data_IF_897409105710
#
_entry.id   IF_897409105710
#
_cell.length_a   1.000
_cell.length_b   1.000
_cell.length_c   1.000
_cell.angle_alpha   90.00
_cell.angle_beta   90.00
_cell.angle_gamma   90.00
#
_symmetry.space_group_name_H-M   'P 1'
#
loop_
_entity.id
_entity.type
_entity.pdbx_description
1 polymer ?
#
# COMPACT_ATOMS: atom_id res chain seq x y z
N UNK A 1 -27.96 5.93 -15.43
CA UNK A 1 -28.37 5.42 -14.53
C UNK A 1 -28.16 5.57 -12.96
N UNK A 2 -29.00 6.07 -11.93
CA UNK A 2 -28.20 6.92 -10.80
C UNK A 2 -27.32 5.85 -10.14
N UNK A 3 -26.47 6.13 -9.22
CA UNK A 3 -25.78 5.12 -8.52
C UNK A 3 -26.45 4.91 -7.61
N UNK A 4 -26.19 3.81 -6.30
CA UNK A 4 -27.21 3.55 -5.32
C UNK A 4 -26.68 4.71 -4.39
N UNK A 5 -27.96 5.64 -3.67
CA UNK A 5 -27.15 6.62 -2.64
C UNK A 5 -26.30 6.33 -1.84
N UNK A 6 -26.03 5.16 -1.25
CA UNK A 6 -24.62 5.25 -0.32
C UNK A 6 -23.65 4.80 -1.10
N UNK A 7 -23.23 5.27 -2.70
CA UNK A 7 -22.36 4.76 -3.36
C UNK A 7 -21.48 5.86 -2.93
N UNK A 8 -19.84 5.45 -2.79
CA UNK A 8 -19.06 6.28 -1.89
C UNK A 8 -18.02 6.88 -3.71
N UNK A 9 -17.96 7.93 -4.15
CA UNK A 9 -17.48 8.53 -4.90
C UNK A 9 -16.13 8.82 -4.47
N UNK A 10 -14.74 9.48 -5.16
CA UNK A 10 -13.75 9.44 -3.92
C UNK A 10 -12.52 9.09 -5.09
N UNK A 11 -11.20 10.01 -4.07
CA UNK A 11 -9.88 9.83 -5.30
C UNK A 11 -8.79 8.86 -4.08
N UNK A 12 -7.87 8.47 -4.99
CA UNK A 12 -6.90 7.61 -3.87
C UNK A 12 -5.15 8.20 -4.20
N UNK A 13 -4.54 8.08 -3.37
CA UNK A 13 -3.06 8.89 -3.27
C UNK A 13 -2.38 7.85 -2.90
N UNK A 14 -0.78 7.78 -2.57
CA UNK A 14 0.26 7.13 -2.30
C UNK A 14 0.89 8.46 -1.65
N UNK A 15 1.22 8.14 -0.62
CA UNK A 15 2.01 9.02 0.09
C UNK A 15 3.70 9.49 -0.37
N UNK A 16 4.24 8.52 -0.66
CA UNK A 16 5.72 8.66 -1.70
C UNK A 16 5.83 9.92 -2.69
N UNK A 17 4.37 9.62 -3.45
CA UNK A 17 4.10 10.26 -4.27
C UNK A 17 3.40 11.72 -4.03
N UNK A 18 3.29 12.01 -3.07
CA UNK A 18 2.62 13.46 -2.86
C UNK A 18 2.83 13.81 -1.84
N UNK A 19 3.58 13.46 -0.80
CA UNK A 19 3.98 14.30 0.50
C UNK A 19 5.36 15.25 0.17
N UNK A 20 5.95 14.35 -0.43
CA UNK A 20 7.40 14.88 -0.22
C UNK A 20 8.32 14.71 1.10
N UNK A 21 9.52 14.75 0.42
CA UNK A 21 10.44 15.22 1.98
C UNK A 21 10.66 13.79 2.79
N UNK A 22 10.50 12.45 1.78
CA UNK A 22 10.84 11.36 2.89
C UNK A 22 12.03 10.95 2.26
N UNK A 23 13.23 11.20 2.97
CA UNK A 23 15.19 10.70 2.69
C UNK A 23 14.86 9.22 3.56
N UNK A 24 14.28 9.02 4.64
CA UNK A 24 14.25 7.65 5.27
C UNK A 24 13.37 6.40 4.21
N UNK A 25 13.21 6.77 2.84
CA UNK A 25 12.55 5.54 2.64
C UNK A 25 13.68 4.82 1.17
N UNK A 26 13.46 3.33 1.26
CA UNK A 26 14.10 2.68 -0.01
C UNK A 26 13.87 3.06 -1.57
N UNK A 27 12.83 3.67 -1.88
CA UNK A 27 12.61 4.15 -2.75
C UNK A 27 13.55 5.82 -3.33
N UNK A 28 13.85 6.70 -2.12
CA UNK A 28 14.79 7.94 -2.14
C UNK A 28 15.89 7.23 -2.29
N UNK A 29 16.96 5.96 -1.89
CA UNK A 29 18.10 5.72 -1.93
C UNK A 29 18.25 5.26 -3.48
N UNK A 30 17.10 4.79 -3.93
CA UNK A 30 16.87 4.34 -5.73
C UNK A 30 16.93 5.34 -6.62
N UNK A 31 16.00 6.24 -6.24
CA UNK A 31 16.21 7.48 -6.91
C UNK A 31 17.58 8.11 -7.12
N UNK A 32 18.39 8.46 -5.80
CA UNK A 32 19.77 9.08 -5.72
C UNK A 32 20.73 8.28 -6.71
N UNK A 33 20.32 7.01 -6.76
CA UNK A 33 21.36 5.80 -7.45
C UNK A 33 21.09 6.57 -9.02
N UNK A 34 20.15 6.66 -9.80
CA UNK A 34 19.87 7.75 -10.80
C UNK A 34 18.98 6.59 -11.43
N UNK A 35 18.41 5.50 -10.66
CA UNK A 35 17.69 4.74 -11.34
C UNK A 35 15.95 4.76 -11.31
N UNK A 36 15.85 6.68 -11.02
CA UNK A 36 14.30 6.88 -11.86
C UNK A 36 14.48 7.67 -12.26
N UNK A 37 13.41 8.35 -13.70
CA UNK A 37 13.61 9.17 -14.48
C UNK A 37 13.33 10.66 -13.50
N UNK A 38 12.62 10.44 -12.44
CA UNK A 38 12.29 11.40 -11.64
C UNK A 38 12.71 11.57 -9.93
N UNK A 39 12.90 12.64 -9.50
CA UNK A 39 13.16 12.30 -8.42
C UNK A 39 12.06 12.94 -7.25
N UNK A 40 11.75 12.15 -6.13
CA UNK A 40 10.56 12.78 -5.38
C UNK A 40 10.59 14.13 -5.06
N UNK A 41 11.54 14.32 -4.20
CA UNK A 41 11.54 16.07 -3.97
C UNK A 41 10.60 16.19 -2.69
N UNK A 42 9.97 17.68 -3.32
CA UNK A 42 9.15 18.30 -2.44
C UNK A 42 7.48 17.75 -2.85
N UNK A 43 7.51 16.70 -4.06
CA UNK A 43 6.38 16.49 -5.11
C UNK A 43 5.08 17.05 -5.04
N UNK A 44 4.31 16.57 -4.82
CA UNK A 44 2.84 18.17 -4.63
C UNK A 44 3.12 18.63 -3.28
N UNK A 45 3.64 18.19 -2.20
CA UNK A 45 4.11 19.08 -0.66
C UNK A 45 2.86 19.29 -0.07
N UNK A 46 2.19 17.54 -0.22
CA UNK A 46 0.89 17.41 0.56
C UNK A 46 0.79 16.96 1.84
N UNK A 47 2.13 17.14 2.59
CA UNK A 47 2.77 17.07 4.04
C UNK A 47 2.69 18.36 4.46
N UNK A 48 2.56 19.65 3.89
CA UNK A 48 2.77 20.48 4.33
C UNK A 48 1.16 21.06 3.82
N UNK A 49 0.50 20.79 3.04
CA UNK A 49 -0.50 21.36 1.91
C UNK A 49 -1.88 21.00 2.55
N UNK A 50 -2.43 19.83 3.06
CA UNK A 50 -3.30 19.13 2.90
C UNK A 50 -4.24 19.68 3.27
N UNK A 51 -4.18 20.62 3.87
CA UNK A 51 -5.71 21.42 4.33
C UNK A 51 -6.22 22.22 3.24
N UNK A 52 -5.21 22.53 2.34
CA UNK A 52 -5.79 22.98 0.76
C UNK A 52 -6.24 22.08 0.15
N UNK A 53 -5.53 20.76 0.18
CA UNK A 53 -6.34 19.97 -0.98
C UNK A 53 -7.97 19.19 -0.17
N UNK A 54 -7.48 18.78 0.94
CA UNK A 54 -9.05 18.88 1.36
C UNK A 54 -9.92 19.30 1.24
N UNK A 55 -9.83 21.26 1.09
CA UNK A 55 -11.02 21.98 0.56
C UNK A 55 -11.15 21.41 -0.48
N UNK A 56 -10.25 21.62 -1.33
CA UNK A 56 -10.59 20.58 -2.63
C UNK A 56 -11.36 19.48 -2.98
N UNK A 57 -11.04 18.56 -2.15
CA UNK A 57 -11.70 17.27 -2.04
C UNK A 57 -13.28 17.62 -1.77
N UNK A 58 -13.54 18.34 -0.30
CA UNK A 58 -14.94 18.77 -0.33
C UNK A 58 -15.56 19.84 -1.08
N UNK A 59 -15.08 20.76 -2.12
CA UNK A 59 -15.67 21.09 -3.31
C UNK A 59 -16.20 20.38 -4.25
N UNK A 60 -15.09 19.18 -4.52
CA UNK A 60 -15.20 18.10 -5.67
C UNK A 60 -16.54 17.30 -5.13
N UNK A 61 -16.96 16.88 -3.91
CA UNK A 61 -18.10 16.58 -3.67
C UNK A 61 -17.78 15.01 -2.87
N UNK A 62 -16.06 14.60 -2.65
CA UNK A 62 -15.72 13.52 -2.38
C UNK A 62 -16.28 13.15 -0.99
N UNK A 63 -16.73 11.71 -0.99
CA UNK A 63 -17.21 10.92 0.23
C UNK A 63 -16.10 10.37 0.62
N UNK A 64 -15.34 10.20 0.17
CA UNK A 64 -13.66 8.42 0.33
C UNK A 64 -12.50 9.22 -0.41
N UNK A 65 -11.59 9.23 0.94
CA UNK A 65 -10.41 9.41 0.68
C UNK A 65 -9.63 8.29 0.62
N UNK A 66 -8.55 7.61 -0.16
CA UNK A 66 -7.54 6.85 -0.20
C UNK A 66 -6.05 7.42 -0.02
N UNK A 67 -5.51 7.55 1.17
CA UNK A 67 -4.38 7.88 1.35
C UNK A 67 -3.71 6.74 2.03
N UNK A 68 -2.11 6.91 2.08
CA UNK A 68 -1.07 5.97 2.54
C UNK A 68 -0.83 6.39 4.43
N UNK A 69 -0.09 5.84 4.95
CA UNK A 69 0.89 6.33 5.84
C UNK A 69 2.25 5.53 5.56
N UNK A 70 3.20 6.20 4.92
CA UNK A 70 4.63 6.35 5.13
C UNK A 70 5.17 5.22 6.32
N UNK A 71 5.71 4.31 6.14
CA UNK A 71 6.06 3.47 7.00
C UNK A 71 7.95 4.05 7.49
N UNK A 72 8.39 4.39 6.95
CA UNK A 72 9.76 5.20 6.31
C UNK A 72 9.69 6.21 7.30
N UNK A 73 8.50 6.83 7.45
CA UNK A 73 8.40 8.20 7.81
C UNK A 73 7.94 8.12 9.58
N UNK A 74 7.12 7.02 9.75
CA UNK A 74 6.81 6.92 11.04
C UNK A 74 7.43 6.02 12.17
N UNK A 75 8.22 5.27 11.75
CA UNK A 75 9.34 4.15 11.72
C UNK A 75 10.72 4.63 11.35
N UNK A 76 10.96 5.55 12.44
CA UNK A 76 12.54 5.98 11.01
C UNK A 76 13.66 5.07 11.50
N UNK A 77 13.85 4.32 12.89
CA UNK A 77 15.21 3.18 13.11
C UNK A 77 13.93 1.67 13.70
N UNK A 78 14.24 1.06 13.22
CA UNK A 78 14.45 -0.45 14.05
C UNK A 78 13.39 0.01 15.98
N UNK A 79 11.97 -0.02 15.82
CA UNK A 79 11.06 0.33 16.53
C UNK A 79 11.33 1.55 17.27
N UNK A 80 11.82 2.38 16.43
CA UNK A 80 11.85 4.01 17.04
C UNK A 80 10.79 4.46 16.37
N UNK A 81 9.56 5.05 16.29
CA UNK A 81 8.42 5.83 15.80
C UNK A 81 8.55 7.25 15.85
N UNK A 82 8.45 8.00 15.61
CA UNK A 82 8.16 9.58 14.97
C UNK A 82 6.93 9.57 15.47
N UNK A 83 6.70 10.43 16.85
CA UNK A 83 5.65 11.07 17.37
C UNK A 83 4.99 11.59 17.04
N UNK A 84 5.99 13.21 16.19
CA UNK A 84 5.70 14.00 15.46
C UNK A 84 4.85 13.63 13.97
N UNK A 85 5.36 12.74 13.59
CA UNK A 85 4.58 11.92 12.18
C UNK A 85 3.97 11.42 12.44
N UNK A 86 3.50 10.67 13.70
CA UNK A 86 2.25 10.18 14.09
C UNK A 86 1.03 10.75 13.98
N UNK A 87 1.55 12.27 14.98
CA UNK A 87 0.91 13.14 15.48
C UNK A 87 0.38 14.07 13.82
N UNK A 88 0.65 13.98 12.78
CA UNK A 88 0.69 14.79 11.46
C UNK A 88 -0.46 13.89 11.11
N UNK A 89 -0.20 12.91 10.76
CA UNK A 89 -1.03 12.05 9.70
C UNK A 89 -2.41 11.29 10.88
N UNK A 90 -2.06 11.83 12.02
CA UNK A 90 -3.78 12.31 13.05
C UNK A 90 -4.27 13.20 12.92
N UNK A 91 -3.77 14.76 12.73
CA UNK A 91 -4.39 15.68 11.97
C UNK A 91 -4.83 15.34 10.44
N UNK A 92 -4.09 15.10 9.68
CA UNK A 92 -4.70 14.89 8.30
C UNK A 92 -6.36 14.37 8.09
N UNK A 93 -5.96 12.89 9.29
CA UNK A 93 -7.28 11.91 9.29
C UNK A 93 -8.84 13.14 9.97
N UNK A 94 -7.86 13.22 11.41
CA UNK A 94 -8.98 14.06 11.83
C UNK A 94 -9.81 15.09 10.70
N UNK A 95 -9.02 15.71 10.15
CA UNK A 95 -9.86 17.39 9.30
C UNK A 95 -10.41 16.55 8.23
N UNK A 96 -9.92 15.28 7.92
CA UNK A 96 -11.09 14.54 7.08
C UNK A 96 -12.51 13.80 7.51
N UNK A 97 -12.21 13.44 8.79
CA UNK A 97 -13.52 13.04 9.61
C UNK A 97 -14.23 14.86 9.41
N UNK A 98 -13.99 15.35 10.27
CA UNK A 98 -14.49 16.77 9.85
C UNK A 98 -15.54 17.16 9.15
N UNK A 99 -15.09 16.69 7.80
CA UNK A 99 -15.25 17.50 6.29
C UNK A 99 -16.33 16.40 6.03
N UNK A 100 -16.85 15.18 6.85
CA UNK A 100 -17.66 13.80 6.87
C UNK A 100 -16.97 13.28 5.31
N UNK A 101 -15.71 13.42 5.23
CA UNK A 101 -14.83 12.49 4.21
C UNK A 101 -14.56 11.36 5.14
N UNK A 102 -15.32 10.10 4.23
CA UNK A 102 -14.43 8.51 4.83
C UNK A 102 -12.99 8.22 4.53
N UNK A 103 -12.22 8.10 5.82
CA UNK A 103 -10.57 7.88 5.68
C UNK A 103 -10.84 6.01 5.21
N UNK A 104 -10.18 6.05 4.06
CA UNK A 104 -9.42 4.40 3.62
C UNK A 104 -8.05 4.82 3.67
N UNK A 105 -7.24 4.35 4.62
CA UNK A 105 -5.89 4.20 4.78
C UNK A 105 -4.85 3.01 4.36
N UNK A 106 -4.39 3.13 3.81
CA UNK A 106 -2.95 1.83 3.06
C UNK A 106 -2.05 2.16 4.08
N UNK A 107 -1.62 0.84 4.51
CA UNK A 107 -0.32 0.79 5.50
C UNK A 107 0.99 0.42 4.64
N UNK A 108 0.84 -0.01 3.50
CA UNK A 108 2.14 -0.33 2.62
C UNK A 108 1.96 -0.11 1.12
N UNK A 109 2.61 1.25 0.80
CA UNK A 109 2.13 1.47 -0.79
C UNK A 109 3.88 1.46 -1.56
N UNK A 110 4.30 0.05 -1.27
CA UNK A 110 5.30 -0.48 -1.44
C UNK A 110 6.93 0.20 -1.19
N UNK A 111 6.84 1.68 -0.69
CA UNK A 111 7.54 2.31 -0.14
C UNK A 111 8.26 1.74 1.42
N UNK A 112 9.33 1.58 2.02
CA UNK A 112 9.96 0.91 3.20
C UNK A 112 10.85 1.94 3.68
N UNK A 113 10.81 1.60 5.11
CA UNK A 113 12.58 1.70 5.47
C UNK A 113 13.72 1.79 5.00
N UNK A 114 14.71 2.55 4.82
CA UNK A 114 15.76 2.04 4.76
C UNK A 114 16.82 0.39 5.34
N UNK A 115 16.23 1.24 7.22
CA UNK A 115 16.29 0.30 7.92
C UNK A 115 15.74 -1.22 7.67
N UNK A 116 14.65 -1.21 7.54
CA UNK A 116 13.86 -2.53 7.16
C UNK A 116 14.26 -3.03 5.92
N UNK A 117 14.56 -2.45 4.90
CA UNK A 117 14.84 -2.97 3.31
C UNK A 117 16.49 -3.80 3.57
N UNK A 118 17.40 -3.16 4.42
CA UNK A 118 18.87 -3.26 4.80
C UNK A 118 18.56 -4.46 5.42
N UNK A 119 17.86 -4.56 6.63
CA UNK A 119 18.34 -5.68 8.01
C UNK A 119 17.38 -6.76 7.20
N UNK A 120 16.34 -6.80 6.88
CA UNK A 120 15.19 -7.70 6.36
C UNK A 120 15.15 -7.46 5.19
N UNK A 121 14.50 -6.63 4.13
CA UNK A 121 13.46 -6.75 3.48
C UNK A 121 11.98 -8.24 3.23
N UNK A 122 11.17 -7.87 2.82
CA UNK A 122 10.24 -9.02 2.19
C UNK A 122 10.70 -10.61 2.33
N UNK A 123 11.83 -10.74 1.75
CA UNK A 123 12.32 -12.07 1.44
C UNK A 123 12.74 -12.60 2.94
N UNK A 124 13.00 -12.38 3.89
CA UNK A 124 13.75 -12.72 5.17
C UNK A 124 12.21 -12.73 6.01
N UNK A 125 12.22 -14.15 6.53
CA UNK A 125 10.87 -14.57 7.40
C UNK A 125 10.90 -13.32 8.60
N UNK A 126 11.82 -13.10 9.12
CA UNK A 126 11.79 -11.83 10.30
C UNK A 126 10.77 -10.75 10.09
N UNK A 127 10.99 -10.20 8.31
CA UNK A 127 9.82 -9.11 7.86
C UNK A 127 8.11 -9.53 8.42
N UNK A 128 7.73 -10.33 8.61
CA UNK A 128 6.68 -10.95 8.75
C UNK A 128 6.07 -10.08 10.58
N UNK A 129 6.88 -10.28 11.36
CA UNK A 129 6.70 -9.58 12.60
C UNK A 129 7.12 -8.15 12.78
N UNK A 130 8.07 -8.01 12.17
CA UNK A 130 8.49 -6.26 12.00
C UNK A 130 7.60 -5.49 11.37
N UNK A 131 6.78 -6.23 10.18
CA UNK A 131 6.11 -5.04 9.60
C UNK A 131 4.48 -5.55 10.19
N UNK A 132 3.84 -6.08 10.82
CA UNK A 132 3.14 -6.75 11.92
C UNK A 132 3.17 -5.91 13.05
N UNK A 133 3.96 -5.47 13.69
CA UNK A 133 4.56 -4.35 15.06
C UNK A 133 4.36 -2.97 14.13
N UNK A 134 4.66 -2.55 13.17
CA UNK A 134 4.17 -1.39 12.59
C UNK A 134 2.45 -1.83 12.37
N UNK A 135 1.85 -2.19 11.94
CA UNK A 135 0.76 -2.11 11.92
C UNK A 135 0.03 -2.02 13.12
N UNK A 136 0.45 -2.78 14.18
CA UNK A 136 -0.19 -2.86 15.45
C UNK A 136 0.24 -1.37 15.89
N UNK A 137 0.94 -0.47 15.55
CA UNK A 137 1.49 0.56 16.44
C UNK A 137 0.71 1.48 15.69
N UNK A 138 0.38 1.48 14.22
CA UNK A 138 -0.47 2.67 13.74
C UNK A 138 -2.07 2.27 13.94
N UNK A 139 -2.12 0.96 14.05
CA UNK A 139 -3.91 1.09 14.41
C UNK A 139 -4.02 1.04 16.04
N UNK A 140 -3.35 0.86 16.88
CA UNK A 140 -3.19 1.37 17.97
C UNK A 140 -3.56 3.00 17.86
N UNK A 141 -2.70 3.67 17.67
CA UNK A 141 -2.43 5.03 17.50
C UNK A 141 -4.08 5.46 16.27
N UNK A 142 -3.85 5.92 15.08
CA UNK A 142 -4.52 6.18 14.38
C UNK A 142 -5.99 5.14 13.90
N UNK A 143 -6.19 4.13 14.53
CA UNK A 143 -7.70 2.95 13.88
C UNK A 143 -8.62 3.90 14.44
N UNK A 144 -8.90 4.63 15.34
CA UNK A 144 -10.07 5.24 15.59
C UNK A 144 -10.44 6.02 14.62
N UNK A 145 -9.74 6.34 13.51
CA UNK A 145 -9.91 7.53 12.71
C UNK A 145 -9.61 6.77 11.36
N UNK A 146 -9.62 5.44 11.18
CA UNK A 146 -9.38 4.97 10.08
C UNK A 146 -11.04 4.47 9.81
N UNK A 147 -11.56 4.49 8.87
CA UNK A 147 -13.13 3.79 8.06
C UNK A 147 -12.51 2.46 7.78
N UNK A 148 -11.91 2.59 6.45
CA UNK A 148 -11.37 1.47 6.13
C UNK A 148 -9.76 1.11 5.62
N UNK A 149 -9.32 -0.35 6.19
CA UNK A 149 -8.06 -0.54 6.17
C UNK A 149 -7.76 -1.09 4.83
N UNK A 150 -6.26 -0.60 4.18
CA UNK A 150 -5.70 -1.20 3.06
C UNK A 150 -4.40 -1.97 3.84
N UNK A 151 -4.27 -3.20 3.77
CA UNK A 151 -3.11 -3.11 4.66
C UNK A 151 -1.81 -3.34 3.55
N UNK A 152 -1.91 -3.27 2.07
CA UNK A 152 -0.93 -3.56 1.09
C UNK A 152 -1.52 -2.97 0.10
N UNK A 153 -0.97 -2.19 -1.06
CA UNK A 153 -1.73 -2.18 -2.64
C UNK A 153 -0.78 -2.54 -3.42
N UNK A 154 -1.32 -3.54 -4.15
CA UNK A 154 -0.94 -4.08 -5.67
C UNK A 154 0.28 -4.80 -5.31
N UNK A 155 0.85 -5.65 -4.17
CA UNK A 155 1.98 -6.43 -3.46
C UNK A 155 2.63 -7.33 -5.14
N UNK A 156 1.97 -7.54 -5.44
CA UNK A 156 2.78 -8.36 -7.00
C UNK A 156 3.13 -7.55 -7.76
N UNK A 157 3.40 -5.95 -7.73
CA UNK A 157 3.77 -5.10 -8.80
C UNK A 157 5.80 -5.09 -8.00
N UNK A 158 5.57 -4.66 -6.80
CA UNK A 158 7.04 -4.19 -6.33
C UNK A 158 7.80 -5.50 -5.82
N UNK A 159 6.80 -6.75 -5.63
CA UNK A 159 7.28 -8.15 -5.65
C UNK A 159 8.07 -8.09 -7.04
N UNK A 160 7.50 -8.30 -7.64
CA UNK A 160 8.30 -8.96 -9.32
C UNK A 160 9.30 -7.97 -10.24
N UNK A 161 8.96 -6.66 -9.65
CA UNK A 161 9.18 -5.61 -10.37
C UNK A 161 11.09 -5.75 -9.44
N UNK A 162 10.71 -6.05 -7.56
CA UNK A 162 11.97 -5.85 -7.43
C UNK A 162 12.80 -7.25 -7.21
N UNK A 163 12.01 -8.47 -7.35
CA UNK A 163 12.59 -9.31 -7.07
C UNK A 163 12.96 -10.69 -8.40
N UNK A 164 12.10 -10.23 -9.38
CA UNK A 164 12.30 -10.94 -10.68
C UNK A 164 13.15 -9.51 -11.73
N UNK A 165 12.39 -8.75 -12.30
CA UNK A 165 13.01 -8.16 -12.88
C UNK A 165 14.36 -6.84 -12.50
N UNK A 166 14.47 -6.91 -11.04
CA UNK A 166 15.26 -6.14 -10.62
C UNK A 166 15.18 -4.36 -11.14
N UNK A 167 13.95 -3.89 -11.07
CA UNK A 167 13.79 -2.41 -11.99
C UNK A 167 13.32 -1.19 -10.69
N UNK A 168 12.95 -2.28 -9.58
CA UNK A 168 12.33 -1.39 -8.42
C UNK A 168 13.46 -2.06 -7.51
N UNK A 169 13.54 -1.32 -6.20
CA UNK A 169 14.11 -1.48 -5.22
C UNK A 169 13.25 -2.98 -4.53
N UNK A 170 13.88 -3.84 -4.01
CA UNK A 170 15.62 -3.76 -4.18
C UNK A 170 16.26 -4.23 -5.35
N UNK A 171 16.15 -4.39 -6.46
CA UNK A 171 16.79 -4.47 -7.54
C UNK A 171 17.66 -5.94 -7.33
N UNK A 172 16.93 -6.99 -7.04
CA UNK A 172 17.04 -8.39 -7.57
C UNK A 172 16.92 -8.75 -8.21
N UNK A 173 17.60 -10.17 -8.84
CA UNK A 173 16.91 -11.28 -9.97
C UNK A 173 16.87 -12.07 -9.76
N UNK A 174 17.04 -12.45 -8.68
CA UNK A 174 16.22 -13.77 -7.99
C UNK A 174 15.10 -14.32 -7.81
N UNK A 175 14.81 -15.45 -8.34
CA UNK A 175 13.09 -15.69 -8.26
C UNK A 175 13.03 -16.71 -6.80
N UNK A 176 14.02 -17.28 -5.96
CA UNK A 176 13.87 -17.80 -4.98
C UNK A 176 13.53 -16.69 -3.81
N UNK A 177 14.38 -15.48 -3.73
CA UNK A 177 13.85 -14.49 -3.03
C UNK A 177 12.43 -13.90 -3.41
N UNK A 178 12.33 -13.75 -4.59
CA UNK A 178 10.79 -13.32 -5.41
C UNK A 178 9.59 -14.47 -4.14
N UNK A 179 9.93 -15.81 -4.32
CA UNK A 179 9.12 -16.60 -3.59
C UNK A 179 9.07 -16.38 -1.96
N UNK A 180 10.10 -16.06 -1.68
CA UNK A 180 9.92 -15.81 0.10
C UNK A 180 9.15 -14.45 0.51
N UNK A 181 9.96 -13.18 -0.66
CA UNK A 181 8.53 -12.18 -0.08
C UNK A 181 7.32 -12.42 -0.34
N UNK A 182 6.58 -13.34 -1.21
CA UNK A 182 5.63 -13.54 -1.93
C UNK A 182 4.95 -14.25 -0.36
N UNK A 183 5.22 -15.22 0.09
CA UNK A 183 5.01 -16.07 1.04
C UNK A 183 5.05 -15.01 2.54
N UNK A 184 6.37 -14.07 2.74
CA UNK A 184 6.27 -13.00 3.87
C UNK A 184 5.24 -12.30 3.80
N UNK A 185 5.23 -11.40 2.76
CA UNK A 185 4.14 -10.45 2.83
C UNK A 185 2.87 -11.14 3.00
N UNK A 186 2.66 -11.69 2.38
CA UNK A 186 1.33 -13.05 2.62
C UNK A 186 1.12 -12.55 4.45
N UNK A 187 1.89 -13.37 4.78
CA UNK A 187 2.24 -13.63 6.00
C UNK A 187 1.87 -12.51 7.06
N UNK A 188 2.25 -11.38 6.38
CA UNK A 188 2.08 -9.89 7.15
C UNK A 188 0.95 -9.88 7.29
N UNK A 189 0.31 -9.69 5.95
CA UNK A 189 -0.66 -9.54 5.71
C UNK A 189 -2.34 -9.96 6.59
N UNK A 190 -1.67 -11.56 6.97
CA UNK A 190 -2.62 -12.49 7.51
C UNK A 190 -2.42 -11.80 9.27
N UNK A 191 -1.20 -11.28 9.66
CA UNK A 191 -1.22 -11.00 11.31
C UNK A 191 -1.19 -10.04 11.44
N UNK A 192 -1.30 -8.97 9.98
CA UNK A 192 -1.69 -8.00 10.16
C UNK A 192 -3.33 -7.99 10.07
N UNK A 193 -3.94 -8.39 8.95
CA UNK A 193 -5.61 -8.39 9.48
C UNK A 193 -6.06 -8.84 11.10
N UNK A 194 -5.33 -9.91 11.14
CA UNK A 194 -5.64 -10.55 12.76
C UNK A 194 -5.68 -9.52 14.30
N UNK A 195 -4.53 -8.43 13.89
CA UNK A 195 -3.66 -7.60 15.01
C UNK A 195 -5.07 -6.41 14.66
N UNK A 196 -5.82 -6.29 13.30
CA UNK A 196 -6.50 -5.06 13.27
C UNK A 196 -8.04 -5.09 14.05
N UNK A 197 -8.13 -6.48 13.60
CA UNK A 197 -9.50 -7.20 14.10
C UNK A 197 -9.54 -7.08 15.69
N UNK A 198 -8.37 -7.70 16.11
CA UNK A 198 -8.22 -7.54 17.56
C UNK A 198 -8.51 -6.32 18.28
N UNK A 199 -7.75 -5.73 17.72
CA UNK A 199 -8.06 -3.60 18.20
C UNK A 199 -9.27 -2.81 17.64
N UNK A 200 -9.85 -3.11 17.06
CA UNK A 200 -10.62 -2.46 15.85
C UNK A 200 -11.65 -3.82 15.32
N UNK A 201 -12.56 -4.42 15.95
CA UNK A 201 -13.44 -5.50 15.44
C UNK A 201 -14.03 -5.32 14.03
N UNK A 202 -14.49 -3.90 14.08
CA UNK A 202 -15.78 -3.47 13.17
C UNK A 202 -14.90 -2.88 12.33
N UNK A 203 -13.67 -3.02 11.75
CA UNK A 203 -12.94 -2.80 10.79
C UNK A 203 -13.18 -3.24 9.62
N UNK A 204 -13.17 -2.77 8.47
CA UNK A 204 -12.99 -3.27 7.41
C UNK A 204 -11.88 -3.68 6.53
N UNK A 205 -11.39 -4.46 6.63
CA UNK A 205 -9.78 -4.89 6.08
C UNK A 205 -9.65 -5.42 5.06
N UNK A 206 -9.03 -5.04 3.88
CA UNK A 206 -8.78 -5.95 2.56
C UNK A 206 -7.04 -5.09 1.79
N UNK A 207 -7.11 -5.11 0.93
CA UNK A 207 -5.93 -4.68 -0.35
C UNK A 207 -6.42 -4.61 -1.45
N UNK A 208 -5.96 -3.48 -2.39
CA UNK A 208 -6.26 -4.01 -3.83
C UNK A 208 -5.68 -4.44 -4.70
N UNK A 209 -5.99 -5.21 -5.62
CA UNK A 209 -5.75 -5.74 -6.74
C UNK A 209 -4.91 -5.15 -7.86
N UNK A 210 -3.93 -4.75 -8.56
CA UNK A 210 -4.14 -4.41 -10.24
C UNK A 210 -4.30 -5.35 -11.10
N UNK A 211 -5.43 -4.85 -11.73
CA UNK A 211 -6.07 -6.36 -12.54
C UNK A 211 -5.99 -5.45 -14.25
N UNK A 212 -5.26 -5.95 -15.03
CA UNK A 212 -5.27 -5.61 -16.38
C UNK A 212 -6.02 -6.67 -16.73
N UNK A 213 -7.24 -5.87 -17.91
CA UNK A 213 -7.53 -7.09 -19.07
C UNK A 213 -6.99 -6.88 -19.98
N UNK A 214 -6.66 -7.84 -20.23
CA UNK A 214 -5.70 -8.50 -21.85
C UNK A 214 -6.94 -8.99 -23.21
N UNK A 215 -6.75 -8.34 -24.19
CA UNK A 215 -7.54 -8.59 -25.01
C UNK A 215 -6.86 -9.59 -25.59
N UNK A 216 -5.48 -9.96 -25.51
CA UNK A 216 -5.04 -10.97 -25.63
C UNK A 216 -5.58 -12.82 -25.10
N UNK A 217 -6.78 -13.08 -25.31
CA UNK A 217 -7.26 -14.16 -24.95
C UNK A 217 -7.47 -15.01 -26.38
N UNK A 218 -5.97 -15.19 -26.90
CA UNK A 218 -5.46 -15.31 -28.10
C UNK A 218 -6.19 -16.55 -28.26
N UNK A 219 -6.11 -16.34 -29.69
CA UNK A 219 -7.17 -17.33 -30.69
C UNK A 219 -6.88 -18.85 -30.80
N UNK A 220 -5.86 -19.08 -30.19
CA UNK A 220 -5.03 -20.58 -29.62
C UNK A 220 -4.81 -21.03 -28.67
N UNK A 221 -4.28 -22.25 -28.44
CA UNK A 221 -4.49 -22.92 -27.00
C UNK A 221 -3.18 -22.32 -26.41
N UNK A 222 -2.22 -22.12 -27.03
CA UNK A 222 -0.95 -21.57 -26.47
C UNK A 222 -0.95 -19.86 -25.84
N UNK A 223 -1.93 -19.28 -26.40
CA UNK A 223 -2.52 -17.85 -25.62
C UNK A 223 -3.07 -18.19 -24.42
N UNK A 224 -4.19 -19.01 -24.62
CA UNK A 224 -4.76 -19.65 -23.57
C UNK A 224 -3.99 -19.77 -22.46
N UNK A 225 -2.95 -20.75 -22.32
CA UNK A 225 -1.88 -21.30 -21.55
C UNK A 225 -1.29 -20.28 -20.63
N UNK A 226 -0.86 -19.52 -21.81
CA UNK A 226 0.07 -18.11 -21.00
C UNK A 226 -0.83 -17.25 -20.17
N UNK A 227 -2.40 -16.59 -20.27
CA UNK A 227 -3.20 -16.04 -19.82
C UNK A 227 -3.40 -16.36 -18.49
N UNK A 228 -3.84 -18.19 -18.47
CA UNK A 228 -3.38 -18.56 -17.25
C UNK A 228 -2.64 -18.80 -16.39
N UNK A 229 -1.67 -18.66 -17.29
CA UNK A 229 -0.11 -18.79 -16.30
C UNK A 229 -0.25 -17.29 -16.00
N UNK A 230 -0.12 -15.88 -16.35
CA UNK A 230 -0.21 -15.14 -16.10
C UNK A 230 -1.23 -14.33 -15.01
N UNK A 231 -2.41 -14.86 -15.18
CA UNK A 231 -3.55 -14.44 -14.34
C UNK A 231 -3.07 -15.26 -12.70
N UNK A 232 -3.15 -16.73 -13.12
CA UNK A 232 -2.38 -17.26 -11.12
C UNK A 232 -1.47 -16.72 -10.85
N UNK A 233 -0.31 -16.01 -11.80
CA UNK A 233 0.93 -15.04 -10.98
C UNK A 233 0.68 -13.91 -10.36
N UNK A 234 0.16 -13.27 -10.95
CA UNK A 234 -0.59 -11.40 -10.91
C UNK A 234 -1.80 -11.58 -9.91
N UNK A 235 -2.66 -12.50 -9.74
CA UNK A 235 -3.41 -12.13 -8.72
C UNK A 235 -4.14 -13.62 -8.02
N UNK A 236 -4.07 -14.90 -8.85
CA UNK A 236 -4.23 -15.69 -7.67
C UNK A 236 -3.97 -16.16 -7.10
N UNK A 237 -2.14 -16.31 -7.30
CA UNK A 237 -1.10 -16.40 -6.53
C UNK A 237 -0.97 -16.17 -4.91
N UNK A 238 -1.26 -14.85 -4.50
CA UNK A 238 -1.45 -14.22 -3.90
C UNK A 238 -2.67 -14.02 -2.88
N UNK A 239 -3.88 -14.24 -3.72
CA UNK A 239 -4.97 -14.24 -3.51
C UNK A 239 -5.53 -15.48 -2.46
N UNK A 240 -4.77 -16.58 -2.83
CA UNK A 240 -5.12 -18.44 -2.05
C UNK A 240 -4.47 -18.02 -0.92
N UNK A 241 -3.04 -17.22 -0.86
CA UNK A 241 -2.05 -17.41 0.46
C UNK A 241 -3.42 -16.43 1.26
N UNK A 242 -3.85 -15.68 1.32
CA UNK A 242 -4.89 -14.56 2.47
C UNK A 242 -6.22 -15.04 1.98
N UNK A 243 -6.63 -16.21 1.82
CA UNK A 243 -8.12 -16.51 1.30
C UNK A 243 -8.65 -16.46 2.71
N UNK A 244 -10.13 -15.92 3.15
CA UNK A 244 -10.78 -15.83 4.47
C UNK A 244 -9.89 -14.69 5.36
N UNK A 245 -9.17 -14.52 4.65
CA UNK A 245 -8.75 -12.82 5.72
C UNK A 245 -8.52 -11.39 4.72
N UNK A 246 -9.82 -11.41 4.32
CA UNK A 246 -10.23 -10.11 3.66
C UNK A 246 -11.74 -9.79 3.84
N UNK A 247 -12.47 -8.65 3.95
CA UNK A 247 -13.81 -8.14 4.24
C UNK A 247 -14.30 -7.32 2.74
N UNK A 248 -13.10 -6.97 2.12
CA UNK A 248 -13.43 -6.14 0.72
C UNK A 248 -12.39 -6.32 -0.32
N UNK A 249 -12.65 -6.29 -1.29
CA UNK A 249 -11.58 -6.82 -2.28
C UNK A 249 -11.87 -5.72 -3.25
N UNK A 250 -10.56 -4.69 -3.10
CA UNK A 250 -10.16 -3.60 -4.19
C UNK A 250 -9.81 -3.73 -5.53
N UNK A 251 -10.16 -3.13 -6.42
CA UNK A 251 -10.07 -3.23 -7.84
C UNK A 251 -9.44 -2.19 -8.00
N UNK A 252 -7.60 -1.88 -8.62
CA UNK A 252 -7.19 -1.02 -9.27
C UNK A 252 -7.34 -1.14 -11.00
N UNK A 253 -7.55 -0.87 -11.86
CA UNK A 253 -7.96 -1.31 -12.90
C UNK A 253 -7.65 0.14 -13.73
N UNK A 254 -6.86 -0.46 -14.39
CA UNK A 254 -5.84 0.57 -16.01
C UNK A 254 -5.94 -0.48 -17.29
N UNK A 255 -6.30 0.64 -18.00
CA UNK A 255 -5.78 0.21 -19.75
C UNK A 255 -4.89 1.05 -19.61
N UNK A 256 -3.59 -0.05 -20.07
CA UNK A 256 -1.92 0.06 -20.52
C UNK A 256 -2.09 -0.27 -22.11
#
# INVERSE_FOLDING_TARGET
MPFPKNFLWGVATSSYQIEGGNSNADWWEWEKQGKTKDQSGRACDYWNRWESDHALLSELGVKVFRLSIEWSRVETEEGVFSLEAIQKYREILQDLKVRNIQTQVTLWWWVSPIWFQKKYGFHKKASVAIFARYVRKITEELGDLIDIFQIVNEPMVPLGMGYLVGLFPPGKRNPFSFWFALKNIAGAYIKSYKIIHSIKPEALVGMTHLYNWYDSGGHNILGGLIYKISKWFRVLSFNRRIKGYQDYFGLNYYRI
#
